data_IF_349081562456
#
_entry.id   IF_349081562456
#
_cell.length_a   1.000
_cell.length_b   1.000
_cell.length_c   1.000
_cell.angle_alpha   90.00
_cell.angle_beta   90.00
_cell.angle_gamma   90.00
#
_symmetry.space_group_name_H-M   'P 1'
#
loop_
_entity.id
_entity.type
_entity.pdbx_description
1 polymer ?
#
# COMPACT_ATOMS: atom_id res chain seq x y z
N UNK A 1 -3.66 12.77 11.74
CA UNK A 1 -3.35 11.57 12.47
C UNK A 1 -3.28 9.79 11.41
N UNK A 2 -1.92 9.59 11.60
CA UNK A 2 -1.00 8.83 10.86
C UNK A 2 -1.70 7.66 10.70
N UNK A 3 -2.62 7.15 9.64
CA UNK A 3 -3.41 5.64 9.49
C UNK A 3 -2.30 5.06 9.67
N UNK A 4 -2.09 4.31 10.39
CA UNK A 4 -1.09 2.84 10.54
C UNK A 4 -1.37 1.98 9.18
N UNK A 5 -0.63 1.84 8.52
CA UNK A 5 -0.58 0.58 7.49
C UNK A 5 -0.14 -0.83 7.32
N UNK A 6 -1.16 -1.16 7.90
CA UNK A 6 -0.99 -2.73 8.55
C UNK A 6 -0.97 -3.38 8.06
N UNK A 7 -0.46 -3.04 6.23
CA UNK A 7 0.14 -3.82 5.87
C UNK A 7 0.85 -4.91 5.98
N UNK A 8 2.14 -4.67 6.99
CA UNK A 8 3.11 -5.70 7.69
C UNK A 8 2.34 -7.12 8.73
N UNK A 9 1.48 -6.30 8.79
CA UNK A 9 0.73 -7.45 9.92
C UNK A 9 -0.25 -8.81 9.36
N UNK A 10 -0.94 -7.78 8.35
CA UNK A 10 -2.45 -8.47 7.31
C UNK A 10 -1.78 -9.14 5.99
N UNK A 11 -2.13 -10.45 5.85
CA UNK A 11 -1.75 -10.84 4.39
C UNK A 11 -2.91 -10.23 3.17
N UNK A 12 -4.19 -10.40 3.61
CA UNK A 12 -5.22 -9.73 3.10
C UNK A 12 -5.78 -8.39 2.70
N UNK A 13 -4.64 -7.55 3.88
CA UNK A 13 -4.93 -6.37 4.09
C UNK A 13 -5.06 -5.39 2.86
N UNK A 14 -6.18 -4.59 2.44
CA UNK A 14 -6.23 -3.66 1.68
C UNK A 14 -6.73 -2.50 2.48
N UNK A 15 -6.07 -1.08 1.54
CA UNK A 15 -6.23 -0.08 1.75
C UNK A 15 -6.70 0.61 0.85
N UNK A 16 -7.20 2.02 1.26
CA UNK A 16 -7.79 2.95 0.27
C UNK A 16 -7.03 4.24 0.13
N UNK A 17 -6.16 4.96 -0.36
CA UNK A 17 -5.36 6.42 -0.41
C UNK A 17 -5.21 6.89 -1.82
N UNK A 18 -5.56 8.15 -1.24
CA UNK A 18 -5.38 9.09 -2.17
C UNK A 18 -4.37 8.60 -3.15
N UNK A 19 -4.18 8.76 -5.10
CA UNK A 19 -3.65 9.23 -5.82
C UNK A 19 -2.23 9.77 -5.34
N UNK A 20 -2.21 10.49 -5.12
CA UNK A 20 -1.35 11.63 -4.06
C UNK A 20 -0.33 11.03 -3.16
N UNK A 21 -1.18 10.03 -1.97
CA UNK A 21 -0.69 9.53 -0.90
C UNK A 21 0.42 7.81 -1.93
N UNK A 22 -0.42 7.58 -2.44
CA UNK A 22 0.33 6.23 -2.81
C UNK A 22 1.61 6.83 -4.19
N UNK A 23 1.80 8.02 -4.41
CA UNK A 23 2.59 8.39 -5.29
C UNK A 23 3.92 8.88 -4.54
N UNK A 24 3.73 9.34 -3.20
CA UNK A 24 4.56 9.63 -1.97
C UNK A 24 5.17 8.18 -1.39
N UNK A 25 4.41 7.21 -1.43
CA UNK A 25 5.26 5.87 -0.93
C UNK A 25 5.73 5.12 -2.31
N UNK A 26 5.45 5.47 -3.74
CA UNK A 26 6.44 4.91 -4.89
C UNK A 26 8.02 5.45 -4.74
N UNK A 27 7.68 7.12 -4.20
CA UNK A 27 9.17 7.73 -4.41
C UNK A 27 9.67 7.70 -3.08
N UNK A 28 9.39 7.08 -2.47
CA UNK A 28 10.26 6.64 -1.20
C UNK A 28 10.44 5.49 -0.80
N UNK A 29 10.00 4.63 -2.41
CA UNK A 29 9.92 3.14 -2.43
C UNK A 29 9.78 2.83 -1.23
N UNK A 30 8.96 2.95 -0.47
CA UNK A 30 8.06 1.91 0.41
C UNK A 30 6.80 1.52 -0.17
N UNK A 31 6.86 0.98 -1.40
CA UNK A 31 5.79 0.01 -1.61
C UNK A 31 6.80 -1.38 -1.44
N UNK A 32 7.81 -1.80 -0.95
CA UNK A 32 8.46 -2.79 -0.68
C UNK A 32 7.91 -3.05 0.78
N UNK A 33 7.55 -4.24 1.05
CA UNK A 33 7.02 -5.06 2.76
C UNK A 33 7.20 -6.11 2.61
N UNK A 34 7.82 -6.12 4.05
CA UNK A 34 8.63 -7.57 4.66
C UNK A 34 6.84 -8.06 4.97
N UNK A 35 6.35 -9.74 4.46
CA UNK A 35 5.30 -9.98 5.29
C UNK A 35 5.54 -11.68 5.39
N UNK A 36 5.62 -11.70 6.56
CA UNK A 36 5.75 -13.26 7.19
C UNK A 36 7.75 -13.89 6.68
N UNK A 37 8.27 -12.80 7.06
CA UNK A 37 9.72 -12.81 6.35
C UNK A 37 9.91 -12.86 4.87
N UNK A 38 9.17 -13.46 3.79
CA UNK A 38 9.13 -12.55 2.35
C UNK A 38 9.45 -11.27 1.99
N UNK A 39 9.65 -11.17 1.27
CA UNK A 39 9.65 -9.98 0.60
C UNK A 39 8.23 -9.40 -0.73
N UNK A 40 7.75 -8.57 -0.11
CA UNK A 40 6.48 -8.35 -1.04
C UNK A 40 6.08 -7.01 -1.23
N UNK A 41 5.09 -6.70 -2.43
CA UNK A 41 5.40 -5.59 -3.18
C UNK A 41 3.75 -5.03 -2.86
N UNK A 42 3.70 -3.89 -2.63
CA UNK A 42 2.47 -3.32 -2.77
C UNK A 42 2.06 -2.94 -4.12
N UNK A 43 0.65 -3.46 -4.35
CA UNK A 43 0.63 -2.87 -5.67
C UNK A 43 -0.83 -2.40 -5.68
N UNK A 44 -1.20 -1.46 -6.70
CA UNK A 44 -2.94 -0.45 -6.36
C UNK A 44 -3.24 -0.69 -7.47
N UNK A 45 -4.73 -0.57 -7.56
CA UNK A 45 -5.94 -0.57 -8.77
C UNK A 45 -6.65 0.83 -8.50
N UNK A 46 -6.70 1.39 -9.35
CA UNK A 46 -7.77 2.69 -9.81
C UNK A 46 -8.94 2.44 -9.06
N UNK A 47 -9.37 3.16 -8.69
CA UNK A 47 -11.02 2.83 -8.46
C UNK A 47 -11.55 4.36 -8.84
N UNK A 48 -10.68 5.27 -9.46
CA UNK A 48 -11.34 6.46 -9.89
C UNK A 48 -11.23 7.90 -8.63
N UNK A 49 -11.84 9.19 -8.97
CA UNK A 49 -11.64 10.19 -8.26
C UNK A 49 -10.75 10.22 -7.17
N UNK A 50 -9.04 9.53 -7.87
CA UNK A 50 -7.98 10.08 -6.95
C UNK A 50 -7.88 9.23 -5.88
N UNK A 51 -8.71 8.54 -6.38
CA UNK A 51 -8.17 6.90 -5.16
C UNK A 51 -7.82 5.72 -5.92
N UNK A 52 -6.93 5.31 -5.04
CA UNK A 52 -6.31 4.09 -5.15
C UNK A 52 -6.89 2.74 -4.39
N UNK A 53 -7.26 1.52 -4.45
CA UNK A 53 -6.76 0.26 -3.31
C UNK A 53 -5.50 -0.11 -3.57
N UNK A 54 -4.61 -0.52 -2.70
CA UNK A 54 -3.29 -1.03 -2.54
C UNK A 54 -3.67 -1.88 -1.60
N UNK A 55 -2.91 -3.18 -2.19
CA UNK A 55 -2.45 -4.77 -1.41
C UNK A 55 -1.70 -5.21 -1.85
N UNK A 56 -1.18 -6.59 -1.76
CA UNK A 56 0.01 -7.22 -1.29
C UNK A 56 -0.03 -8.34 -2.45
N UNK A 57 1.59 -8.14 -3.31
CA UNK A 57 1.52 -9.34 -4.27
C UNK A 57 2.64 -10.39 -3.67
#
# INVERSE_FOLDING_TARGET
MTRHVEHWTHEGYRQRITTKEWKAILLNKGDSVIFRGKLRKLIAINLGAGVVEIFKE
#
